data_IF_908008455623
#
_entry.id   IF_908008455623
#
_cell.length_a   1.000
_cell.length_b   1.000
_cell.length_c   1.000
_cell.angle_alpha   90.00
_cell.angle_beta   90.00
_cell.angle_gamma   90.00
#
_symmetry.space_group_name_H-M   'P 1'
#
loop_
_entity.id
_entity.type
_entity.pdbx_description
1 polymer ?
#
# COMPACT_ATOMS: atom_id res chain seq x y z
N UNK A 1 0.05 -12.21 11.54
CA UNK A 1 -1.08 -11.10 11.97
C UNK A 1 -0.62 -10.10 10.67
N UNK A 2 0.20 -9.46 10.19
CA UNK A 2 0.18 -8.49 9.25
C UNK A 2 -0.23 -8.92 8.05
N UNK A 3 -0.38 -10.24 7.83
CA UNK A 3 -1.68 -10.77 6.10
C UNK A 3 -2.86 -10.29 6.40
N UNK A 4 -3.34 -10.70 7.38
CA UNK A 4 -4.98 -10.60 8.36
C UNK A 4 -5.07 -9.21 7.96
N UNK A 5 -4.34 -8.76 8.49
CA UNK A 5 -4.52 -6.65 8.49
C UNK A 5 -4.15 -6.40 7.22
N UNK A 6 -3.56 -6.64 6.17
CA UNK A 6 -3.66 -6.63 5.08
C UNK A 6 -4.78 -6.94 3.98
N UNK A 7 -5.59 -8.07 4.48
CA UNK A 7 -6.77 -8.69 3.83
C UNK A 7 -8.02 -7.55 4.20
N UNK A 8 -7.65 -7.61 5.65
CA UNK A 8 -9.16 -6.90 5.80
C UNK A 8 -9.34 -5.35 5.51
N UNK A 9 -7.80 -4.29 5.60
CA UNK A 9 -7.57 -3.54 4.86
C UNK A 9 -8.25 -3.22 3.89
N UNK A 10 -7.92 -4.36 2.86
CA UNK A 10 -8.46 -4.25 1.30
C UNK A 10 -9.70 -4.76 1.33
N UNK A 11 -10.82 -5.25 2.64
CA UNK A 11 -12.13 -5.64 2.58
C UNK A 11 -12.67 -4.06 2.85
N UNK A 12 -11.95 -3.63 3.94
CA UNK A 12 -12.75 -2.03 4.37
C UNK A 12 -12.52 -0.91 3.30
N UNK A 13 -11.45 -1.15 2.28
CA UNK A 13 -11.28 -0.21 1.59
C UNK A 13 -12.80 -0.31 0.48
N UNK A 14 -12.51 -1.35 -0.19
CA UNK A 14 -13.86 -1.99 -1.01
C UNK A 14 -15.31 -2.04 -0.25
N UNK A 15 -15.32 -1.88 0.87
CA UNK A 15 -16.57 -1.39 1.83
C UNK A 15 -16.78 -0.15 2.03
N UNK A 16 -15.67 0.68 1.45
CA UNK A 16 -16.02 2.48 1.39
C UNK A 16 -15.47 3.01 2.96
N UNK A 17 -14.73 1.92 3.29
CA UNK A 17 -14.64 2.22 5.43
C UNK A 17 -13.20 3.00 5.23
N UNK A 18 -12.89 3.54 4.64
CA UNK A 18 -11.17 4.47 4.09
C UNK A 18 -10.44 4.58 5.18
N UNK A 19 -10.67 4.76 6.17
CA UNK A 19 -9.89 5.24 7.87
C UNK A 19 -9.84 3.85 8.70
N UNK A 20 -11.08 3.05 8.36
CA UNK A 20 -10.61 1.40 9.29
C UNK A 20 -9.69 0.81 8.27
N UNK A 21 -10.09 0.77 7.12
CA UNK A 21 -8.79 0.37 5.90
C UNK A 21 -7.49 1.21 5.49
N UNK A 22 -7.57 2.70 6.15
CA UNK A 22 -5.81 2.96 6.43
C UNK A 22 -5.07 2.40 7.60
N UNK A 23 -5.67 2.88 8.46
CA UNK A 23 -5.62 1.98 10.16
C UNK A 23 -4.94 0.61 10.00
N UNK A 24 -5.31 -0.01 9.27
CA UNK A 24 -5.16 -2.01 9.40
C UNK A 24 -4.36 -1.95 8.50
N UNK A 25 -3.97 -1.20 7.18
CA UNK A 25 -2.64 -0.98 5.98
C UNK A 25 -1.71 -0.73 6.81
N UNK A 26 -1.64 0.02 7.10
CA UNK A 26 -0.37 1.17 8.70
C UNK A 26 -0.25 -0.01 9.13
N UNK A 27 -1.07 -0.34 9.94
CA UNK A 27 -0.28 -1.52 11.21
C UNK A 27 -0.06 -2.95 10.71
N UNK A 28 -0.40 -3.42 9.14
CA UNK A 28 0.39 -4.68 8.60
C UNK A 28 1.69 -3.68 7.75
N UNK A 29 1.97 -2.45 7.39
CA UNK A 29 3.28 -1.70 7.45
C UNK A 29 3.94 -1.73 8.26
N UNK A 30 3.84 -1.46 9.42
CA UNK A 30 4.73 -1.39 10.54
C UNK A 30 5.17 -2.58 10.70
N UNK A 31 4.35 -3.85 10.73
CA UNK A 31 4.70 -5.33 11.20
C UNK A 31 6.03 -5.97 11.19
N UNK A 32 5.29 -5.49 8.91
CA UNK A 32 6.52 -5.85 7.72
C UNK A 32 7.46 -5.06 7.68
N UNK A 33 8.00 -4.31 8.05
CA UNK A 33 8.91 -3.42 8.20
C UNK A 33 9.72 -3.97 9.41
N UNK A 34 9.19 -4.02 10.58
CA UNK A 34 9.90 -4.55 11.61
C UNK A 34 10.34 -6.19 11.41
N UNK A 35 9.52 -6.79 9.97
CA UNK A 35 10.17 -8.08 10.11
C UNK A 35 11.22 -7.84 8.85
N UNK A 36 11.60 -6.94 8.40
CA UNK A 36 12.31 -6.84 7.09
C UNK A 36 11.77 -6.92 5.96
N UNK A 37 10.24 -7.35 5.91
CA UNK A 37 9.79 -8.02 4.70
C UNK A 37 9.24 -6.63 3.68
N UNK A 38 10.55 -6.46 2.85
CA UNK A 38 9.69 -5.06 1.99
C UNK A 38 9.26 -5.45 1.27
N UNK A 39 9.04 -6.42 0.01
CA UNK A 39 8.23 -6.88 -0.84
C UNK A 39 6.65 -6.25 -0.62
N UNK A 40 6.43 -6.75 0.85
CA UNK A 40 4.76 -6.69 1.73
C UNK A 40 4.91 -5.70 2.03
N UNK A 41 6.26 -4.93 2.29
CA UNK A 41 5.58 -3.49 2.54
C UNK A 41 5.13 -2.53 1.43
N UNK A 42 5.98 -2.68 0.50
CA UNK A 42 5.33 -1.83 -0.69
C UNK A 42 4.00 -2.66 -1.27
N UNK A 43 3.58 -3.61 -0.89
CA UNK A 43 2.48 -4.24 -2.00
C UNK A 43 1.38 -3.20 -0.92
N UNK A 44 1.63 -2.68 -0.19
CA UNK A 44 0.94 -2.37 1.07
C UNK A 44 0.61 -0.97 0.79
N UNK A 45 1.92 -0.31 0.84
CA UNK A 45 2.08 0.96 0.41
C UNK A 45 0.98 1.13 -0.95
N UNK A 46 0.92 0.38 -1.97
CA UNK A 46 0.09 0.67 -2.63
C UNK A 46 -1.67 0.72 -2.41
N UNK A 47 -1.55 0.17 -1.79
CA UNK A 47 -3.21 -0.09 -1.13
C UNK A 47 -3.56 1.36 -0.83
N UNK A 48 -2.31 1.75 0.48
CA UNK A 48 -2.49 2.96 0.89
C UNK A 48 -2.90 3.97 -0.03
N UNK A 49 -2.15 4.35 -1.10
CA UNK A 49 -2.10 5.36 -2.56
C UNK A 49 -3.55 5.39 -2.83
N UNK A 50 -4.04 4.00 -2.81
CA UNK A 50 -5.45 4.07 -2.81
C UNK A 50 -6.59 4.46 -2.43
N UNK A 51 -6.42 4.60 -1.14
CA UNK A 51 -7.27 4.81 0.05
C UNK A 51 -6.56 6.57 -0.07
N UNK A 52 -5.49 6.93 0.01
CA UNK A 52 -5.13 8.49 -0.17
C UNK A 52 -5.89 9.19 -1.70
N UNK A 53 -5.83 8.51 -2.29
CA UNK A 53 -6.67 9.17 -3.59
C UNK A 53 -8.06 9.30 -3.81
N UNK A 54 -8.62 7.78 -3.34
CA UNK A 54 -10.24 8.10 -2.77
C UNK A 54 -10.62 8.97 -1.71
N UNK A 55 -9.59 10.18 -0.96
CA UNK A 55 -9.81 10.91 0.19
C UNK A 55 -9.24 12.12 -0.90
N UNK A 56 -9.17 11.94 -1.64
CA UNK A 56 -8.46 13.20 -3.19
C UNK A 56 -6.86 14.12 -2.19
N UNK A 57 -6.44 12.92 -1.68
CA UNK A 57 -5.19 13.56 -1.27
C UNK A 57 -3.71 13.20 -1.99
N UNK A 58 -4.14 13.41 -3.58
CA UNK A 58 -3.25 12.46 -4.34
C UNK A 58 -1.97 12.86 -4.51
N UNK A 59 -1.05 14.08 -3.84
CA UNK A 59 0.28 14.22 -3.51
C UNK A 59 0.60 13.04 -2.53
N UNK A 60 -0.02 12.57 -1.10
CA UNK A 60 0.06 11.73 -0.27
C UNK A 60 -0.02 10.50 -1.33
N UNK A 61 -0.80 10.22 -2.12
CA UNK A 61 -0.97 8.91 -3.00
C UNK A 61 0.15 8.90 -4.11
N UNK A 62 0.86 9.65 -4.40
CA UNK A 62 2.13 9.62 -5.14
C UNK A 62 3.60 9.68 -4.29
N UNK A 63 3.52 10.03 -3.45
CA UNK A 63 4.63 9.87 -1.99
C UNK A 63 4.66 7.92 -1.92
N UNK A 64 3.55 7.87 -1.47
CA UNK A 64 3.60 6.62 -0.89
C UNK A 64 3.32 5.36 -2.25
N UNK A 65 3.18 5.45 -3.78
CA UNK A 65 3.85 5.16 -5.00
C UNK A 65 5.49 4.93 -5.34
N UNK A 66 6.09 6.23 -4.46
CA UNK A 66 7.33 6.61 -4.82
C UNK A 66 7.98 5.38 -3.78
N UNK A 67 7.37 5.64 -2.59
CA UNK A 67 8.36 4.60 -1.38
C UNK A 67 7.64 3.36 -2.08
N UNK A 68 6.71 2.59 -2.74
CA UNK A 68 6.80 1.51 -3.22
C UNK A 68 7.11 0.62 -4.12
N UNK A 69 8.30 2.01 -4.99
CA UNK A 69 8.65 1.46 -6.32
C UNK A 69 10.17 1.50 -5.41
N UNK A 70 10.46 2.24 -4.44
CA UNK A 70 11.76 1.70 -4.45
C UNK A 70 12.28 0.80 -3.95
N UNK A 71 10.89 0.41 -2.55
CA UNK A 71 10.65 -0.90 -2.38
C UNK A 71 10.86 -2.15 -2.78
N UNK A 72 10.13 -2.08 -3.84
CA UNK A 72 10.13 -3.30 -4.85
C UNK A 72 10.94 -3.26 -5.87
N UNK A 73 12.06 -2.30 -6.46
CA UNK A 73 13.21 -2.46 -6.85
C UNK A 73 14.03 -2.96 -6.08
N UNK A 74 14.33 -2.19 -5.13
CA UNK A 74 15.56 -2.77 -4.10
C UNK A 74 15.60 -4.73 -3.46
N UNK A 75 14.32 -4.98 -3.85
CA UNK A 75 13.66 -6.33 -3.41
C UNK A 75 13.86 -7.30 -4.95
N UNK A 76 13.60 -6.31 -5.84
CA UNK A 76 13.11 -7.74 -7.15
C UNK A 76 12.06 -7.44 -7.31
N UNK A 77 10.87 -6.98 -6.86
CA UNK A 77 9.52 -7.60 -6.53
C UNK A 77 9.12 -7.49 -8.10
N UNK A 78 9.33 -7.28 -9.09
CA UNK A 78 8.46 -7.05 -10.17
C UNK A 78 7.40 -7.12 -10.58
N UNK A 79 6.25 -7.82 -9.95
CA UNK A 79 5.23 -8.21 -9.76
C UNK A 79 4.49 -7.07 -8.89
N UNK A 80 5.08 -6.36 -8.18
CA UNK A 80 5.08 -5.64 -7.47
C UNK A 80 5.27 -3.69 -7.57
N UNK A 81 6.26 -3.45 -8.42
CA UNK A 81 6.62 -2.77 -9.77
C UNK A 81 6.03 -2.13 -10.48
N UNK A 82 5.14 -3.43 -11.29
CA UNK A 82 4.15 -3.41 -12.04
C UNK A 82 2.78 -2.48 -11.22
N UNK A 83 2.10 -3.09 -10.47
CA UNK A 83 1.22 -2.63 -10.03
C UNK A 83 1.36 -1.41 -9.49
N UNK A 84 2.59 -0.54 -9.35
CA UNK A 84 2.70 0.59 -9.02
C UNK A 84 2.88 1.51 -9.74
N UNK A 85 3.04 1.32 -10.99
CA UNK A 85 2.97 2.03 -12.03
C UNK A 85 1.42 1.75 -12.65
N UNK A 86 1.15 1.15 -12.62
CA UNK A 86 -0.31 1.00 -12.62
C UNK A 86 -1.56 1.71 -12.04
N UNK A 87 -1.02 1.66 -10.68
CA UNK A 87 -1.58 3.04 -9.94
C UNK A 87 -1.38 4.28 -10.28
N UNK A 88 -0.21 4.18 -10.40
CA UNK A 88 0.20 5.70 -11.04
C UNK A 88 -0.68 6.68 -11.75
N UNK A 89 -0.80 5.28 -13.16
CA UNK A 89 -1.39 6.11 -14.62
C UNK A 89 -3.28 6.30 -13.82
N UNK A 90 -3.03 5.28 -12.63
CA UNK A 90 -4.95 5.50 -12.08
C UNK A 90 -5.36 6.73 -11.35
N UNK A 91 -4.41 7.39 -10.97
CA UNK A 91 -4.24 8.60 -9.76
C UNK A 91 -4.58 9.66 -10.82
#
# INVERSE_FOLDING_TARGET
MSYALRHLGIAEHRAGRLETARERLEESVRLRRQLGFHPGVAANLVGLAYIAAAEDRRDDALRLLDEAAALAEESGALGIARHVEQARTAL
#
